data_IF_038063697346
#
_entry.id   IF_038063697346
#
_cell.length_a   1.000
_cell.length_b   1.000
_cell.length_c   1.000
_cell.angle_alpha   90.00
_cell.angle_beta   90.00
_cell.angle_gamma   90.00
#
_symmetry.space_group_name_H-M   'P 1'
#
loop_
_entity.id
_entity.type
_entity.pdbx_description
1 polymer ?
#
# COMPACT_ATOMS: atom_id res chain seq x y z
N UNK A 1 20.17 -10.11 -53.83
CA UNK A 1 19.01 -9.38 -54.35
C UNK A 1 19.16 -8.16 -53.54
N UNK A 2 18.41 -7.41 -53.70
CA UNK A 2 18.48 -6.03 -53.15
C UNK A 2 16.92 -5.25 -51.90
N UNK A 3 16.82 -4.80 -51.55
CA UNK A 3 15.79 -4.68 -50.14
C UNK A 3 14.66 -3.76 -50.85
N UNK A 4 13.34 -4.39 -50.17
CA UNK A 4 12.16 -3.71 -51.24
C UNK A 4 12.39 -2.17 -50.70
N UNK A 5 12.37 -1.02 -51.05
CA UNK A 5 11.61 0.32 -50.22
C UNK A 5 10.10 0.38 -50.73
N UNK A 6 9.47 0.89 -49.54
CA UNK A 6 8.03 0.91 -49.62
C UNK A 6 7.98 2.02 -49.55
N UNK A 7 7.05 3.06 -50.10
CA UNK A 7 7.07 4.40 -49.61
C UNK A 7 6.13 4.90 -48.77
N UNK A 8 6.58 5.89 -48.22
CA UNK A 8 5.67 7.00 -46.86
C UNK A 8 5.16 7.92 -47.72
N UNK A 9 3.75 7.70 -48.07
CA UNK A 9 2.86 9.22 -48.17
C UNK A 9 2.77 9.85 -47.33
N UNK A 10 2.98 11.34 -47.96
CA UNK A 10 2.98 12.05 -46.39
C UNK A 10 1.54 12.35 -46.11
N UNK A 11 1.39 12.67 -44.47
CA UNK A 11 0.41 13.32 -43.86
C UNK A 11 1.21 15.12 -43.90
N UNK A 12 1.08 15.64 -44.40
CA UNK A 12 0.95 17.30 -43.80
C UNK A 12 0.09 17.98 -43.03
N UNK A 13 0.01 17.37 -41.94
CA UNK A 13 -0.92 18.25 -40.74
C UNK A 13 -0.01 19.61 -40.48
N UNK A 14 -0.70 20.51 -40.69
CA UNK A 14 -0.13 22.13 -40.78
C UNK A 14 0.29 21.99 -39.12
N UNK A 15 0.90 22.23 -38.57
CA UNK A 15 1.05 23.05 -37.31
C UNK A 15 1.38 24.49 -37.38
N UNK A 16 -0.10 24.02 -36.05
CA UNK A 16 -0.39 25.45 -35.76
C UNK A 16 0.79 25.85 -34.81
N UNK A 17 1.60 26.49 -35.02
CA UNK A 17 2.73 27.52 -34.30
C UNK A 17 2.03 28.76 -33.50
N UNK A 18 1.81 28.85 -32.36
CA UNK A 18 1.01 29.46 -31.70
C UNK A 18 2.43 30.79 -31.41
N UNK A 19 2.09 32.24 -31.49
CA UNK A 19 2.51 33.38 -31.76
C UNK A 19 3.10 33.30 -30.47
N UNK A 20 4.03 33.87 -29.78
CA UNK A 20 5.09 34.49 -28.85
C UNK A 20 4.27 34.64 -27.44
N UNK A 21 3.53 35.68 -28.13
CA UNK A 21 2.35 36.04 -27.04
C UNK A 21 1.19 35.25 -26.21
N UNK A 22 0.79 34.05 -27.02
CA UNK A 22 0.05 33.35 -25.90
C UNK A 22 0.16 32.28 -25.20
N UNK A 23 1.82 32.29 -25.03
CA UNK A 23 2.02 31.34 -23.92
C UNK A 23 1.92 31.40 -22.94
N UNK A 24 2.16 32.92 -22.13
CA UNK A 24 1.83 33.21 -20.77
C UNK A 24 0.08 33.05 -20.94
N UNK A 25 -0.90 33.06 -21.81
CA UNK A 25 -1.84 32.57 -21.15
C UNK A 25 -2.45 31.20 -21.09
N UNK A 26 -2.01 30.20 -21.89
CA UNK A 26 -1.65 28.72 -21.84
C UNK A 26 -1.08 28.51 -20.45
N UNK A 27 0.15 29.09 -20.12
CA UNK A 27 0.77 28.49 -18.96
C UNK A 27 0.06 29.34 -18.15
N UNK A 28 -1.04 30.19 -17.88
CA UNK A 28 -1.56 30.52 -16.54
C UNK A 28 -2.92 29.68 -16.49
N UNK A 29 -3.64 29.05 -17.64
CA UNK A 29 -4.54 27.74 -17.59
C UNK A 29 -4.37 26.96 -17.19
N UNK A 30 -3.57 26.39 -17.18
CA UNK A 30 -2.74 24.99 -17.31
C UNK A 30 -2.52 25.22 -15.53
N UNK A 31 -1.81 26.48 -15.03
CA UNK A 31 -1.48 26.31 -13.46
C UNK A 31 -2.97 26.17 -12.38
N UNK A 32 -4.18 27.18 -13.63
CA UNK A 32 -5.06 26.31 -12.49
C UNK A 32 -5.67 25.03 -12.31
N UNK A 33 -5.64 24.26 -13.44
CA UNK A 33 -6.40 23.24 -14.09
C UNK A 33 -5.05 21.86 -13.33
N UNK A 34 -4.11 22.08 -12.90
CA UNK A 34 -3.23 20.85 -12.79
C UNK A 34 -2.72 21.01 -10.95
N UNK A 35 -3.14 20.43 -9.88
CA UNK A 35 -2.76 20.52 -8.27
C UNK A 35 -1.65 20.59 -8.90
N UNK A 36 -1.20 21.72 -7.51
CA UNK A 36 0.03 22.64 -6.85
C UNK A 36 0.95 21.20 -7.08
N UNK A 37 0.66 20.00 -6.31
CA UNK A 37 1.29 18.78 -6.22
C UNK A 37 1.82 18.21 -7.18
N UNK A 38 1.50 18.65 -8.86
CA UNK A 38 1.69 17.86 -9.65
C UNK A 38 3.24 18.77 -10.36
N UNK A 39 2.69 19.74 -10.01
CA UNK A 39 3.81 20.93 -10.56
C UNK A 39 5.24 20.58 -9.52
N UNK A 40 5.06 20.10 -8.26
CA UNK A 40 6.25 20.28 -7.63
C UNK A 40 6.93 19.35 -8.01
N UNK A 41 6.14 17.91 -8.00
CA UNK A 41 6.66 16.33 -8.83
C UNK A 41 7.39 16.71 -10.45
N UNK A 42 6.57 17.63 -10.88
CA UNK A 42 7.18 17.79 -12.39
C UNK A 42 8.52 19.14 -12.18
N UNK A 43 8.39 19.67 -11.10
CA UNK A 43 9.61 20.92 -11.02
C UNK A 43 10.76 19.53 -10.34
N UNK A 44 10.47 18.50 -9.27
CA UNK A 44 11.64 17.71 -8.58
C UNK A 44 12.64 16.73 -10.06
N UNK A 45 11.40 16.09 -11.03
CA UNK A 45 11.98 15.33 -11.93
C UNK A 45 12.49 16.12 -12.96
N UNK A 46 12.33 17.68 -13.30
CA UNK A 46 13.40 18.43 -13.93
C UNK A 46 14.39 18.92 -13.78
N UNK A 47 14.87 19.16 -12.16
CA UNK A 47 16.30 19.45 -11.94
C UNK A 47 16.76 18.18 -11.67
N UNK A 48 16.89 16.74 -12.04
CA UNK A 48 17.16 15.89 -12.05
C UNK A 48 17.64 15.36 -13.51
N UNK A 49 16.84 15.81 -14.22
CA UNK A 49 16.72 15.91 -15.82
C UNK A 49 18.08 16.70 -16.68
N UNK A 50 17.87 18.03 -15.65
CA UNK A 50 17.86 19.48 -16.72
C UNK A 50 19.52 19.93 -16.56
N UNK A 51 20.56 18.62 -16.77
CA UNK A 51 21.82 19.10 -16.91
C UNK A 51 22.36 18.70 -18.41
N UNK A 52 21.40 18.62 -19.60
CA UNK A 52 22.00 18.39 -21.02
C UNK A 52 20.46 19.02 -21.75
N UNK A 53 20.27 20.32 -22.44
CA UNK A 53 19.91 21.05 -23.42
C UNK A 53 18.48 20.55 -24.10
N UNK A 54 17.75 21.22 -23.24
CA UNK A 54 16.06 21.68 -24.66
C UNK A 54 15.15 22.93 -23.66
N UNK A 55 14.02 23.56 -24.57
CA UNK A 55 13.74 24.16 -23.70
C UNK A 55 12.10 24.17 -22.69
N UNK A 56 12.36 25.02 -22.11
CA UNK A 56 11.33 24.56 -20.81
C UNK A 56 9.96 24.13 -21.07
N UNK A 57 9.01 24.42 -22.11
CA UNK A 57 8.15 24.41 -22.52
C UNK A 57 7.95 22.43 -23.10
N UNK A 58 9.06 22.41 -23.64
CA UNK A 58 9.10 20.81 -24.45
C UNK A 58 9.32 19.92 -23.30
N UNK A 59 10.46 20.29 -22.08
CA UNK A 59 10.51 19.95 -20.83
C UNK A 59 9.08 19.30 -19.91
N UNK A 60 8.53 20.21 -19.83
CA UNK A 60 7.08 20.05 -19.34
C UNK A 60 6.06 19.09 -19.98
N UNK A 61 5.72 19.58 -21.38
CA UNK A 61 4.89 18.61 -22.12
C UNK A 61 5.69 17.04 -21.02
N UNK A 62 7.15 16.80 -22.09
CA UNK A 62 7.52 15.41 -22.22
C UNK A 62 7.41 15.10 -20.62
N UNK A 63 7.75 15.72 -19.56
CA UNK A 63 7.08 15.50 -18.17
C UNK A 63 5.98 14.85 -18.39
N UNK A 64 4.69 16.21 -18.15
CA UNK A 64 3.64 15.85 -18.61
C UNK A 64 3.22 14.56 -19.15
N UNK A 65 3.82 14.37 -19.90
CA UNK A 65 3.36 12.56 -20.98
C UNK A 65 3.73 11.66 -20.38
N UNK A 66 4.81 11.68 -19.79
CA UNK A 66 5.37 10.93 -19.03
C UNK A 66 4.64 10.22 -17.72
N UNK A 67 4.36 11.17 -17.02
CA UNK A 67 3.53 11.24 -15.85
C UNK A 67 2.18 10.50 -16.48
N UNK A 68 1.46 11.15 -17.86
CA UNK A 68 0.59 10.30 -17.72
C UNK A 68 0.75 8.77 -18.02
N UNK A 69 1.81 8.72 -19.25
CA UNK A 69 2.36 7.45 -19.75
C UNK A 69 2.84 6.20 -18.47
N UNK A 70 3.51 6.59 -17.45
CA UNK A 70 3.30 6.26 -16.09
C UNK A 70 2.17 6.24 -15.38
N UNK A 71 1.70 6.72 -15.49
CA UNK A 71 -0.03 6.64 -14.85
C UNK A 71 -1.08 5.28 -15.70
N UNK A 72 -0.63 5.29 -17.10
CA UNK A 72 -1.25 4.52 -17.82
C UNK A 72 -0.66 2.81 -17.93
N UNK A 73 0.69 2.61 -17.76
CA UNK A 73 1.65 1.84 -17.74
C UNK A 73 1.97 0.56 -17.08
N UNK A 74 1.75 0.97 -16.00
CA UNK A 74 1.98 -0.13 -14.79
C UNK A 74 1.36 0.40 -13.37
N UNK A 75 -0.38 0.07 -12.94
CA UNK A 75 -0.43 0.79 -11.81
C UNK A 75 0.65 0.26 -10.37
N UNK A 76 1.01 1.47 -9.90
CA UNK A 76 2.70 1.34 -9.15
C UNK A 76 1.58 1.16 -7.72
N UNK A 77 1.41 0.58 -6.99
CA UNK A 77 1.33 0.29 -5.05
C UNK A 77 2.19 1.49 -5.54
N UNK A 78 1.44 2.26 -4.00
CA UNK A 78 1.74 3.51 -3.19
C UNK A 78 2.71 2.62 -2.03
N UNK A 79 3.93 3.32 -2.33
CA UNK A 79 4.91 2.41 -0.96
C UNK A 79 5.47 3.98 -0.12
N UNK A 80 5.79 3.52 1.16
CA UNK A 80 6.19 4.58 2.16
C UNK A 80 7.56 4.88 1.42
N UNK A 81 8.26 4.60 0.12
CA UNK A 81 9.34 5.17 0.32
C UNK A 81 9.62 5.61 -0.73
N UNK A 82 7.99 5.74 -1.83
CA UNK A 82 7.71 6.08 -3.11
C UNK A 82 8.51 8.18 -2.78
N UNK A 83 8.50 8.38 -3.46
CA UNK A 83 8.60 10.06 -3.67
C UNK A 83 7.54 10.59 -3.42
N UNK A 84 6.44 10.06 -4.37
CA UNK A 84 5.08 10.59 -4.07
C UNK A 84 4.18 10.07 -2.70
N UNK A 85 4.60 9.22 -1.86
CA UNK A 85 3.80 9.28 -0.75
C UNK A 85 4.67 10.42 0.12
N UNK A 86 6.29 10.47 0.54
CA UNK A 86 7.02 11.54 1.13
C UNK A 86 6.50 12.70 1.17
N UNK A 87 6.29 12.91 -0.14
CA UNK A 87 6.35 14.49 -0.80
C UNK A 87 4.71 15.32 -0.74
N UNK A 88 4.26 13.90 -1.47
CA UNK A 88 2.75 14.33 -2.13
C UNK A 88 1.47 13.63 -1.55
N UNK A 89 1.81 12.45 -0.75
CA UNK A 89 0.60 12.28 0.13
C UNK A 89 0.76 12.44 1.79
N UNK A 90 1.57 12.03 2.32
CA UNK A 90 2.05 12.34 3.61
C UNK A 90 2.10 13.70 4.42
N UNK A 91 2.59 14.68 3.63
CA UNK A 91 2.72 16.26 4.12
C UNK A 91 1.13 16.95 4.33
N UNK A 92 0.90 17.13 2.85
CA UNK A 92 -1.14 17.03 2.86
C UNK A 92 -1.80 16.73 4.18
N UNK A 93 -1.68 15.11 4.28
CA UNK A 93 -2.24 14.79 5.71
C UNK A 93 -1.86 14.78 6.58
N UNK A 94 -0.57 15.22 7.17
CA UNK A 94 -0.05 15.61 8.00
C UNK A 94 -0.73 17.16 8.39
N UNK A 95 -0.27 18.07 7.73
CA UNK A 95 -1.03 19.53 7.74
C UNK A 95 -2.13 19.32 8.39
N UNK A 96 -3.29 18.74 7.90
CA UNK A 96 -4.36 18.47 7.95
C UNK A 96 -5.02 18.18 9.01
N UNK A 97 -4.20 17.01 9.53
CA UNK A 97 -4.71 15.97 10.79
C UNK A 97 -3.94 16.95 12.33
N UNK A 98 -3.41 18.19 11.91
CA UNK A 98 -2.56 18.79 12.93
C UNK A 98 -3.37 20.09 13.45
N UNK A 99 -3.83 20.56 11.85
CA UNK A 99 -4.62 22.01 12.13
C UNK A 99 -5.92 21.82 12.22
N UNK A 100 -7.00 20.63 12.57
CA UNK A 100 -7.99 20.71 12.81
C UNK A 100 -8.05 19.42 14.54
N UNK A 101 -7.69 19.69 15.58
CA UNK A 101 -7.43 18.96 16.70
C UNK A 101 -8.80 18.28 17.68
N UNK A 102 -9.91 18.30 16.37
CA UNK A 102 -11.22 17.39 16.36
C UNK A 102 -10.82 15.45 16.02
N UNK A 103 -11.21 15.00 17.22
CA UNK A 103 -11.35 13.39 17.02
C UNK A 103 -12.11 13.14 15.96
N UNK A 104 -13.29 13.51 15.91
CA UNK A 104 -14.15 13.26 14.65
C UNK A 104 -13.47 13.54 13.13
N UNK A 105 -12.86 14.23 13.29
CA UNK A 105 -12.45 14.94 11.92
C UNK A 105 -10.73 14.41 11.54
N UNK A 106 -10.43 14.11 12.44
CA UNK A 106 -8.94 13.72 12.67
C UNK A 106 -9.80 11.81 12.25
N UNK A 107 -10.04 10.86 12.65
CA UNK A 107 -10.91 10.00 12.10
C UNK A 107 -11.55 9.91 10.36
N UNK A 108 -12.50 10.74 10.44
CA UNK A 108 -12.51 10.71 8.86
C UNK A 108 -11.34 11.00 7.86
N UNK A 109 -10.71 11.95 8.13
CA UNK A 109 -9.10 11.91 7.72
C UNK A 109 -8.56 11.33 6.97
N UNK A 110 -8.10 9.91 8.30
CA UNK A 110 -7.53 8.51 8.06
C UNK A 110 -8.31 7.60 7.86
N UNK A 111 -9.53 7.76 7.62
CA UNK A 111 -10.17 6.36 6.88
C UNK A 111 -10.21 7.29 5.64
N UNK A 112 -10.32 8.55 5.16
CA UNK A 112 -10.39 8.39 3.48
C UNK A 112 -9.38 8.43 3.22
N UNK A 113 -7.93 9.04 3.91
CA UNK A 113 -6.47 8.80 3.61
C UNK A 113 -5.87 7.16 2.92
N UNK A 114 -6.48 6.64 4.61
CA UNK A 114 -6.36 4.92 4.37
C UNK A 114 -6.99 4.32 3.04
N UNK A 115 -8.58 4.43 2.83
CA UNK A 115 -8.97 3.76 1.32
C UNK A 115 -8.76 4.37 0.24
N UNK A 116 -7.88 5.94 -0.01
CA UNK A 116 -6.88 6.23 -1.25
C UNK A 116 -5.79 6.17 -1.49
N UNK A 117 -5.10 5.81 -0.36
CA UNK A 117 -3.87 4.92 -0.20
C UNK A 117 -4.12 3.69 -0.97
N UNK A 118 -5.02 2.88 -0.43
CA UNK A 118 -5.35 1.29 -0.52
C UNK A 118 -5.72 0.88 -2.18
N UNK A 119 -7.38 2.62 -2.73
CA UNK A 119 -7.24 2.34 -3.86
C UNK A 119 -6.26 2.86 -5.03
N UNK A 120 -5.05 3.32 -4.46
CA UNK A 120 -4.23 3.84 -5.81
C UNK A 120 -3.46 2.92 -5.83
N UNK A 121 -3.51 1.38 -5.48
CA UNK A 121 -2.91 0.19 -5.96
C UNK A 121 -3.53 -0.81 -6.22
N UNK A 122 -4.94 -0.65 -5.67
CA UNK A 122 -6.18 -1.74 -5.80
C UNK A 122 -7.76 -0.88 -5.76
N UNK A 123 -8.06 0.12 -6.83
CA UNK A 123 -9.21 0.90 -6.97
C UNK A 123 -10.75 -0.33 -6.75
N UNK A 124 -10.87 -1.46 -7.27
CA UNK A 124 -12.06 -2.02 -7.17
C UNK A 124 -12.33 -2.60 -5.74
N UNK A 125 -11.09 -3.15 -5.61
CA UNK A 125 -10.84 -4.46 -4.16
C UNK A 125 -10.80 -3.25 -3.16
N UNK A 126 -10.93 -1.94 -2.78
CA UNK A 126 -11.14 -0.64 -1.93
C UNK A 126 -13.40 -1.40 -1.51
N UNK A 127 -13.70 -1.78 -2.45
CA UNK A 127 -15.50 -1.96 -2.17
C UNK A 127 -15.17 -3.32 -1.38
N UNK A 128 -14.72 -4.15 -1.95
CA UNK A 128 -14.35 -5.81 -1.06
C UNK A 128 -13.94 -5.49 0.17
N UNK A 129 -13.19 -4.77 0.23
CA UNK A 129 -12.70 -4.83 1.97
C UNK A 129 -13.47 -3.69 2.54
N UNK A 130 -14.44 -2.71 2.03
CA UNK A 130 -15.52 -1.86 2.68
C UNK A 130 -16.47 -3.26 2.87
N UNK A 131 -17.11 -3.80 2.13
CA UNK A 131 -18.14 -4.70 2.39
C UNK A 131 -17.62 -5.87 3.53
N UNK A 132 -16.72 -6.52 3.21
CA UNK A 132 -16.08 -7.19 4.78
C UNK A 132 -16.27 -6.60 5.72
N UNK A 133 -15.73 -5.42 5.93
CA UNK A 133 -15.20 -4.86 7.52
C UNK A 133 -17.33 -4.06 7.73
N UNK A 134 -17.71 -4.42 6.56
CA UNK A 134 -19.37 -3.85 7.28
C UNK A 134 -20.20 -4.97 7.73
N UNK A 135 -19.67 -6.35 6.84
CA UNK A 135 -20.11 -8.01 7.02
C UNK A 135 -19.36 -8.43 8.42
N UNK A 136 -18.18 -8.04 8.74
CA UNK A 136 -17.46 -8.39 10.36
C UNK A 136 -18.20 -7.44 11.20
N UNK A 137 -18.60 -6.21 10.81
CA UNK A 137 -18.84 -5.38 11.62
C UNK A 137 -20.39 -5.67 12.14
N UNK A 138 -21.10 -6.10 11.38
CA UNK A 138 -22.64 -6.57 11.85
C UNK A 138 -22.87 -8.03 12.30
N UNK A 139 -21.95 -8.89 12.12
CA UNK A 139 -21.82 -10.03 12.50
C UNK A 139 -21.00 -10.14 13.66
N UNK A 140 -20.26 -8.68 14.33
CA UNK A 140 -19.39 -8.57 15.07
C UNK A 140 -20.42 -8.23 16.81
N UNK A 141 -21.20 -7.12 16.20
CA UNK A 141 -22.19 -6.84 16.70
C UNK A 141 -23.69 -7.63 17.65
N UNK A 142 -23.98 -9.01 16.35
CA UNK A 142 -24.72 -10.02 16.63
C UNK A 142 -23.97 -11.01 17.73
N UNK A 143 -22.90 -11.56 17.50
CA UNK A 143 -22.28 -12.05 18.33
C UNK A 143 -22.04 -11.44 19.90
N UNK A 144 -21.90 -10.17 19.98
CA UNK A 144 -21.90 -9.82 21.39
C UNK A 144 -23.60 -9.56 22.08
N UNK A 145 -24.53 -9.19 20.88
CA UNK A 145 -26.13 -9.27 21.72
C UNK A 145 -26.30 -10.25 22.06
N UNK A 146 -26.08 -11.66 21.55
CA UNK A 146 -25.60 -12.85 22.16
C UNK A 146 -25.34 -13.37 23.57
N UNK A 147 -24.40 -12.36 23.77
CA UNK A 147 -23.53 -12.82 24.99
C UNK A 147 -24.82 -12.80 26.32
N UNK A 148 -24.73 -13.24 26.74
CA UNK A 148 -25.52 -14.01 28.27
C UNK A 148 -27.11 -14.63 27.82
N UNK A 149 -27.43 -14.70 26.42
CA UNK A 149 -28.36 -15.13 26.05
C UNK A 149 -28.52 -16.60 25.16
N UNK A 150 -27.31 -16.87 24.74
CA UNK A 150 -27.56 -18.24 23.69
C UNK A 150 -26.20 -18.18 23.58
N UNK A 151 -25.31 -19.19 23.89
CA UNK A 151 -24.47 -19.79 23.86
C UNK A 151 -23.85 -20.51 22.31
N UNK A 152 -25.23 -21.16 22.44
CA UNK A 152 -25.09 -21.97 20.80
C UNK A 152 -25.07 -21.00 19.46
N UNK A 153 -26.02 -20.17 19.55
CA UNK A 153 -26.15 -18.54 18.67
C UNK A 153 -25.17 -17.98 18.65
N UNK A 154 -24.19 -17.93 19.43
CA UNK A 154 -23.08 -17.18 19.57
C UNK A 154 -21.73 -18.04 19.14
N UNK A 155 -21.64 -19.21 19.49
CA UNK A 155 -21.15 -19.99 18.55
C UNK A 155 -21.22 -20.32 17.47
N UNK A 156 -22.01 -20.81 16.90
CA UNK A 156 -22.67 -20.22 15.66
C UNK A 156 -22.32 -18.97 14.91
N UNK A 157 -22.66 -17.86 15.34
CA UNK A 157 -22.80 -17.05 14.41
C UNK A 157 -20.83 -16.97 14.39
N UNK A 158 -20.34 -17.06 14.99
CA UNK A 158 -18.48 -16.99 15.29
C UNK A 158 -18.16 -17.96 14.04
N UNK A 159 -18.35 -19.05 14.07
CA UNK A 159 -17.78 -20.18 13.65
C UNK A 159 -18.36 -19.83 11.93
N UNK A 160 -19.38 -19.26 11.64
CA UNK A 160 -19.99 -18.44 10.55
C UNK A 160 -19.41 -17.27 9.92
N UNK A 161 -18.51 -16.51 10.73
CA UNK A 161 -17.85 -15.37 10.21
C UNK A 161 -16.90 -15.79 10.02
N UNK A 162 -15.71 -16.44 10.60
CA UNK A 162 -14.66 -17.21 10.41
C UNK A 162 -14.59 -18.19 8.99
N UNK A 163 -15.92 -18.48 8.66
CA UNK A 163 -15.90 -19.71 7.67
C UNK A 163 -16.51 -18.65 5.70
N UNK A 164 -17.02 -17.53 6.62
CA UNK A 164 -17.11 -16.57 5.77
C UNK A 164 -15.87 -15.64 5.10
N UNK A 165 -14.86 -15.32 6.06
CA UNK A 165 -13.94 -14.91 5.92
C UNK A 165 -12.89 -15.46 5.90
N UNK A 166 -12.49 -16.87 6.14
CA UNK A 166 -11.53 -17.66 5.17
C UNK A 166 -12.11 -18.07 3.87
N UNK A 167 -13.20 -18.47 3.60
CA UNK A 167 -13.95 -18.76 2.11
C UNK A 167 -13.51 -17.72 1.24
N UNK A 168 -13.58 -16.30 1.59
CA UNK A 168 -13.22 -15.13 0.81
C UNK A 168 -11.45 -15.23 0.23
N UNK A 169 -10.66 -15.61 1.18
CA UNK A 169 -9.72 -15.83 1.64
C UNK A 169 -9.14 -16.99 0.14
N UNK A 170 -9.85 -17.64 0.01
CA UNK A 170 -9.83 -19.32 -0.17
C UNK A 170 -10.25 -19.12 -1.56
N UNK A 171 -11.33 -18.56 -2.13
CA UNK A 171 -11.49 -17.86 -3.57
C UNK A 171 -10.09 -16.92 -4.17
N UNK A 172 -9.97 -15.84 -3.62
CA UNK A 172 -8.53 -15.18 -4.01
C UNK A 172 -7.40 -15.73 -4.23
N UNK A 173 -6.93 -16.89 -2.82
CA UNK A 173 -5.74 -16.89 -2.69
C UNK A 173 -4.99 -18.61 -3.58
N UNK A 174 -6.54 -19.20 -3.47
CA UNK A 174 -6.35 -20.79 -3.64
C UNK A 174 -7.46 -21.49 -4.96
N UNK A 175 -8.15 -20.41 -5.25
CA UNK A 175 -8.88 -20.92 -6.83
C UNK A 175 -7.60 -22.03 -7.75
N UNK A 176 -7.33 -20.92 -7.92
CA UNK A 176 -5.91 -21.54 -9.24
C UNK A 176 -5.21 -22.39 -8.92
N UNK A 177 -4.74 -22.99 -7.84
CA UNK A 177 -4.09 -23.97 -7.11
C UNK A 177 -4.90 -25.01 -6.95
N UNK A 178 -6.47 -24.84 -6.88
CA UNK A 178 -7.32 -25.65 -7.04
C UNK A 178 -7.55 -26.27 -8.15
N UNK A 179 -7.80 -25.52 -8.81
CA UNK A 179 -8.06 -25.96 -10.09
C UNK A 179 -7.40 -26.61 -10.95
N UNK A 180 -5.85 -26.20 -10.63
CA UNK A 180 -4.75 -26.75 -11.15
C UNK A 180 -3.99 -27.92 -10.41
N UNK A 181 -4.61 -28.40 -9.39
CA UNK A 181 -4.36 -29.28 -8.96
C UNK A 181 -5.29 -30.69 -9.36
N UNK A 182 -6.74 -30.08 -9.01
CA UNK A 182 -7.85 -30.85 -10.02
C UNK A 182 -7.68 -31.33 -10.94
N UNK A 183 -6.86 -29.93 -12.41
CA UNK A 183 -6.84 -30.64 -13.31
C UNK A 183 -5.16 -31.54 -13.79
N UNK A 184 -4.37 -31.53 -12.94
CA UNK A 184 -3.50 -32.37 -12.69
C UNK A 184 -3.77 -33.93 -12.26
N UNK A 185 -4.72 -33.91 -11.19
CA UNK A 185 -4.79 -35.54 -10.58
C UNK A 185 -6.09 -36.15 -11.36
N UNK A 186 -7.10 -35.61 -12.33
CA UNK A 186 -8.12 -36.00 -12.79
C UNK A 186 -8.05 -36.05 -14.26
N UNK A 187 -6.86 -35.48 -15.00
CA UNK A 187 -6.52 -35.10 -16.26
C UNK A 187 -7.78 -34.63 -17.10
N UNK A 188 -8.18 -33.46 -15.86
CA UNK A 188 -8.95 -32.40 -16.52
C UNK A 188 -8.71 -31.44 -17.38
N UNK A 189 -9.21 -30.77 -17.69
CA UNK A 189 -9.04 -29.09 -18.14
C UNK A 189 -9.67 -27.94 -18.13
N UNK A 190 -10.08 -27.84 -17.13
CA UNK A 190 -10.78 -26.83 -16.20
C UNK A 190 -9.72 -25.63 -16.70
N UNK A 191 -10.54 -24.30 -16.98
CA UNK A 191 -9.88 -23.13 -17.38
C UNK A 191 -9.39 -22.89 -16.14
N UNK A 192 -8.61 -21.95 -16.15
CA UNK A 192 -7.57 -21.37 -14.70
C UNK A 192 -8.41 -19.55 -15.10
N UNK A 193 -9.32 -19.28 -13.81
CA UNK A 193 -9.99 -18.03 -13.34
C UNK A 193 -9.25 -16.81 -13.69
N UNK A 194 -8.20 -17.02 -13.25
CA UNK A 194 -6.43 -16.03 -13.11
C UNK A 194 -6.83 -14.72 -12.13
N UNK A 195 -7.98 -15.58 -11.10
CA UNK A 195 -8.27 -14.43 -10.20
C UNK A 195 -6.98 -13.41 -9.27
N UNK A 196 -7.15 -12.05 -10.10
CA UNK A 196 -5.87 -11.63 -9.21
C UNK A 196 -6.15 -11.30 -7.72
N UNK A 197 -4.86 -11.78 -6.96
CA UNK A 197 -4.75 -11.35 -5.61
C UNK A 197 -4.70 -10.23 -5.29
N UNK A 198 -6.00 -9.76 -4.06
CA UNK A 198 -5.92 -8.17 -3.81
C UNK A 198 -4.98 -8.26 -2.89
N UNK A 199 -4.06 -6.92 -2.83
CA UNK A 199 -2.72 -6.80 -2.07
C UNK A 199 -3.33 -6.42 -0.21
N UNK A 200 -2.47 -7.04 0.33
CA UNK A 200 -3.23 -6.86 1.87
C UNK A 200 -4.14 -7.45 2.02
N UNK A 201 -5.24 -8.60 1.31
CA UNK A 201 -6.13 -9.27 1.76
C UNK A 201 -5.90 -10.22 2.86
N UNK A 202 -5.02 -10.79 3.20
CA UNK A 202 -4.75 -11.71 3.96
C UNK A 202 -4.28 -11.12 5.66
N UNK A 203 -4.02 -9.43 5.21
CA UNK A 203 -3.73 -8.83 6.43
C UNK A 203 -5.14 -8.22 6.82
N UNK A 204 -6.26 -7.90 6.43
CA UNK A 204 -7.05 -7.25 6.68
C UNK A 204 -7.87 -8.20 7.07
N UNK A 205 -7.78 -9.18 6.38
CA UNK A 205 -8.70 -10.58 7.08
C UNK A 205 -8.35 -11.22 8.23
N UNK A 206 -7.00 -11.49 8.50
CA UNK A 206 -6.84 -11.88 9.79
C UNK A 206 -7.10 -10.90 10.88
N UNK A 207 -7.28 -9.27 10.69
CA UNK A 207 -6.96 -8.88 11.40
C UNK A 207 -8.76 -8.16 12.09
N UNK A 208 -9.74 -8.41 10.73
CA UNK A 208 -10.91 -8.62 11.14
C UNK A 208 -11.62 -10.02 12.12
N UNK A 209 -10.46 -10.72 11.63
CA UNK A 209 -11.32 -12.62 12.34
C UNK A 209 -10.53 -12.06 14.03
N UNK A 210 -9.42 -11.57 13.74
CA UNK A 210 -8.70 -11.45 15.04
C UNK A 210 -9.72 -10.50 15.85
N UNK A 211 -10.59 -9.26 15.67
CA UNK A 211 -11.67 -8.92 16.37
C UNK A 211 -12.91 -9.82 16.67
N UNK A 212 -13.37 -10.19 15.59
CA UNK A 212 -14.41 -11.39 15.88
C UNK A 212 -14.01 -12.61 16.81
N UNK A 213 -12.96 -12.77 16.90
CA UNK A 213 -12.50 -13.43 18.14
C UNK A 213 -13.00 -13.16 19.39
N UNK A 214 -11.47 -11.91 19.38
CA UNK A 214 -11.55 -11.57 20.51
C UNK A 214 -13.04 -10.79 21.54
N UNK A 215 -14.22 -10.28 20.67
CA UNK A 215 -15.49 -10.41 20.99
C UNK A 215 -15.99 -11.39 20.97
N UNK A 216 -15.92 -12.68 20.59
CA UNK A 216 -16.43 -14.23 20.94
C UNK A 216 -15.84 -14.05 22.10
N UNK A 217 -14.75 -14.30 22.72
CA UNK A 217 -14.42 -14.52 23.85
C UNK A 217 -14.72 -13.68 24.76
N UNK A 218 -14.75 -12.40 24.54
CA UNK A 218 -15.51 -11.44 25.74
C UNK A 218 -14.12 -10.29 25.96
N UNK A 219 -13.16 -10.48 25.22
CA UNK A 219 -12.46 -9.98 26.19
C UNK A 219 -12.28 -8.43 25.60
N UNK A 220 -13.27 -7.96 24.42
CA UNK A 220 -13.52 -6.52 24.25
C UNK A 220 -15.03 -6.31 24.31
N UNK A 221 -15.85 -5.25 24.26
CA UNK A 221 -17.12 -4.99 23.76
C UNK A 221 -17.05 -5.24 22.05
N UNK A 222 -18.39 -5.23 21.60
CA UNK A 222 -18.85 -5.47 19.94
C UNK A 222 -18.46 -3.84 19.95
N UNK A 223 -17.56 -3.53 18.92
CA UNK A 223 -17.66 -2.22 18.67
C UNK A 223 -18.55 -1.57 17.79
N UNK A 224 -19.41 -0.32 18.72
CA UNK A 224 -20.58 -0.18 17.84
C UNK A 224 -20.44 1.25 16.94
N UNK A 225 -19.41 1.72 16.91
CA UNK A 225 -18.89 2.40 15.60
C UNK A 225 -18.65 1.48 14.36
N UNK A 226 -19.23 1.37 13.37
CA UNK A 226 -18.47 1.06 12.41
C UNK A 226 -17.09 1.73 11.47
N UNK A 227 -17.39 3.57 11.64
CA UNK A 227 -16.51 4.18 11.47
C UNK A 227 -14.64 4.00 12.08
N UNK A 228 -15.01 3.08 13.30
CA UNK A 228 -14.01 2.96 14.06
C UNK A 228 -13.22 1.64 13.87
N UNK A 229 -14.38 0.52 13.29
CA UNK A 229 -13.73 -0.82 13.06
C UNK A 229 -13.44 -0.58 11.45
N UNK A 230 -13.60 0.39 10.69
CA UNK A 230 -13.19 0.87 9.16
C UNK A 230 -11.85 1.10 9.45
N UNK A 231 -11.75 2.16 10.96
CA UNK A 231 -10.41 2.92 10.52
C UNK A 231 -9.19 1.82 10.51
N UNK A 232 -9.17 0.57 11.77
CA UNK A 232 -8.14 -0.49 12.18
C UNK A 232 -8.30 -0.90 11.41
N UNK A 233 -9.39 -1.58 10.51
CA UNK A 233 -8.75 -2.29 9.34
C UNK A 233 -8.00 -1.79 8.14
N UNK A 234 -8.60 -0.74 7.65
CA UNK A 234 -8.24 -0.20 6.69
C UNK A 234 -6.90 1.25 6.48
N UNK A 235 -6.11 0.94 8.12
CA UNK A 235 -5.59 1.79 8.54
C UNK A 235 -4.18 1.65 7.75
N UNK A 236 -3.80 2.79 7.00
CA UNK A 236 -2.73 2.59 5.74
C UNK A 236 -1.59 2.25 6.56
N UNK A 237 -0.96 2.63 7.48
CA UNK A 237 0.32 2.26 8.07
C UNK A 237 0.23 0.81 8.24
N UNK A 238 -0.54 0.17 8.30
CA UNK A 238 -0.63 -1.21 8.67
C UNK A 238 -1.31 -2.26 8.20
N UNK A 239 -1.79 -1.75 6.82
CA UNK A 239 -2.61 -2.57 5.59
C UNK A 239 -1.97 -3.51 4.84
N UNK A 240 -0.81 -3.10 4.43
CA UNK A 240 0.05 -3.89 3.29
C UNK A 240 0.91 -5.19 3.99
N UNK A 241 1.60 -4.61 5.14
CA UNK A 241 3.02 -5.29 5.47
C UNK A 241 3.92 -4.49 6.68
N UNK A 242 2.34 -3.78 7.39
CA UNK A 242 2.84 -3.29 9.14
C UNK A 242 3.05 -4.65 10.19
N UNK A 243 3.07 -3.72 11.30
CA UNK A 243 2.63 -5.15 12.12
C UNK A 243 1.39 -5.50 12.19
N UNK A 244 0.92 -6.55 13.09
CA UNK A 244 -0.42 -7.46 13.10
C UNK A 244 -0.22 -6.44 14.05
N UNK A 245 -1.49 -5.81 14.53
CA UNK A 245 -1.56 -4.88 15.83
C UNK A 245 -3.20 -5.64 15.74
N UNK A 246 -3.51 -6.63 17.38
CA UNK A 246 -4.87 -6.44 17.62
C UNK A 246 -5.81 -5.67 18.24
N UNK A 247 -7.00 -5.87 18.06
CA UNK A 247 -7.54 -4.93 18.17
C UNK A 247 -7.55 -3.93 19.74
N UNK A 248 -7.60 -4.93 20.78
CA UNK A 248 -7.24 -4.12 21.77
C UNK A 248 -5.84 -3.39 22.19
N UNK A 249 -5.30 -3.72 21.33
CA UNK A 249 -3.70 -2.79 20.97
C UNK A 249 -3.91 -1.21 20.63
N UNK A 250 -4.94 -0.92 20.01
CA UNK A 250 -5.29 0.36 19.48
C UNK A 250 -6.90 1.08 19.43
N UNK A 251 -7.13 0.31 20.70
CA UNK A 251 -8.84 0.77 20.77
C UNK A 251 -8.76 1.86 21.19
N UNK A 252 -8.11 1.85 22.46
CA UNK A 252 -8.00 3.40 23.01
C UNK A 252 -7.77 4.29 22.47
N UNK A 253 -6.86 4.70 21.27
CA UNK A 253 -6.20 5.14 20.18
C UNK A 253 -7.50 5.58 19.20
N UNK A 254 -8.59 4.57 18.78
CA UNK A 254 -9.46 5.06 18.09
C UNK A 254 -10.37 5.98 19.11
N UNK A 255 -10.56 5.80 19.92
CA UNK A 255 -11.67 6.42 21.05
C UNK A 255 -10.95 7.92 20.90
N UNK A 256 -9.77 8.25 21.25
CA UNK A 256 -9.57 9.21 21.28
C UNK A 256 -8.40 9.93 20.42
N UNK A 257 -8.41 10.03 19.54
CA UNK A 257 -6.95 10.21 18.61
C UNK A 257 -6.12 11.48 19.06
N UNK A 258 -5.25 11.63 20.10
CA UNK A 258 -4.83 12.31 20.77
C UNK A 258 -3.17 12.12 20.22
N UNK A 259 -2.27 13.06 19.30
CA UNK A 259 -0.71 12.87 19.28
C UNK A 259 -0.36 13.45 20.18
N UNK A 260 1.07 13.30 20.98
CA UNK A 260 1.78 13.56 21.77
C UNK A 260 3.09 14.16 21.11
N UNK A 261 3.99 15.43 21.40
CA UNK A 261 4.73 15.64 20.38
C UNK A 261 6.01 15.33 20.36
N UNK A 262 6.12 14.55 21.71
CA UNK A 262 7.45 13.66 22.10
C UNK A 262 7.34 12.74 20.92
N UNK A 263 6.05 11.99 20.91
CA UNK A 263 5.97 10.44 20.44
C UNK A 263 5.70 10.89 18.54
N UNK A 264 5.36 12.66 18.14
CA UNK A 264 5.88 12.65 16.95
C UNK A 264 7.30 12.83 16.25
N UNK A 265 7.77 13.30 17.08
CA UNK A 265 9.73 13.33 17.00
C UNK A 265 9.91 12.15 17.19
N UNK A 266 9.61 11.00 17.91
CA UNK A 266 9.85 9.72 17.74
C UNK A 266 9.97 9.16 16.80
N UNK A 267 8.20 9.30 16.04
CA UNK A 267 7.58 8.69 15.27
C UNK A 267 8.53 8.87 13.75
N UNK A 268 8.66 10.44 13.58
CA UNK A 268 9.40 10.81 13.01
C UNK A 268 10.86 10.29 12.36
N UNK A 269 11.74 10.32 13.63
CA UNK A 269 12.90 9.51 13.61
C UNK A 269 12.77 8.24 13.43
N UNK A 270 11.61 7.37 13.60
CA UNK A 270 11.58 6.09 13.22
C UNK A 270 11.02 5.34 11.73
N UNK A 271 10.51 6.53 11.84
CA UNK A 271 10.37 6.34 9.98
C UNK A 271 12.01 6.85 9.11
N UNK A 272 11.91 7.59 9.33
CA UNK A 272 13.60 7.73 8.50
C UNK A 272 14.61 6.96 8.62
N UNK A 273 14.66 6.00 9.89
CA UNK A 273 15.65 5.07 10.03
C UNK A 273 14.94 3.94 9.35
N UNK A 274 13.99 3.70 9.38
CA UNK A 274 13.18 2.65 8.30
C UNK A 274 13.31 2.96 6.82
N UNK A 275 13.21 4.42 6.15
CA UNK A 275 13.67 4.61 5.37
C UNK A 275 14.88 4.37 4.90
N UNK A 276 15.65 4.71 5.92
CA UNK A 276 17.15 4.26 5.34
C UNK A 276 17.81 2.73 5.00
N UNK A 277 16.62 2.01 6.12
CA UNK A 277 16.78 0.55 6.01
C UNK A 277 16.72 0.21 4.38
N UNK A 278 15.66 0.44 4.25
CA UNK A 278 15.03 0.60 2.98
C UNK A 278 15.44 0.75 1.99
N UNK A 279 16.60 2.34 1.55
CA UNK A 279 16.94 2.71 0.39
C UNK A 279 18.32 2.72 0.52
N UNK A 280 18.56 2.65 1.32
CA UNK A 280 20.32 2.41 1.51
C UNK A 280 21.23 0.80 1.82
N UNK A 281 20.16 0.30 2.24
CA UNK A 281 20.75 -1.52 2.40
C UNK A 281 19.77 -1.94 1.46
N UNK A 282 18.58 -2.57 1.91
CA UNK A 282 17.71 -3.12 1.01
C UNK A 282 17.93 -3.14 -0.59
N UNK A 283 17.55 -1.81 -1.03
CA UNK A 283 17.94 -1.91 -2.52
C UNK A 283 18.89 -1.95 -3.10
N UNK A 284 20.26 -1.34 -2.48
CA UNK A 284 21.47 -2.16 -2.81
C UNK A 284 21.99 -3.40 -2.86
N UNK A 285 21.02 -4.25 -1.78
CA UNK A 285 21.31 -5.47 -1.84
C UNK A 285 20.41 -6.25 -3.18
N UNK A 286 19.16 -6.01 -3.62
CA UNK A 286 18.09 -5.97 -4.52
C UNK A 286 19.53 -5.97 -5.35
N UNK A 287 20.01 -4.70 -6.04
CA UNK A 287 20.76 -4.08 -7.01
C UNK A 287 21.58 -5.43 -7.18
N UNK A 288 22.59 -5.59 -6.42
CA UNK A 288 23.65 -6.40 -6.09
C UNK A 288 22.71 -8.07 -6.61
N UNK A 289 22.50 -8.29 -5.97
CA UNK A 289 21.41 -10.09 -6.70
C UNK A 289 20.80 -10.18 -7.79
N UNK A 290 20.07 -8.76 -8.42
CA UNK A 290 19.66 -8.95 -9.93
C UNK A 290 21.11 -8.66 -10.70
N UNK A 291 22.46 -8.08 -9.94
CA UNK A 291 23.55 -8.23 -11.23
C UNK A 291 23.94 -9.86 -11.32
N UNK A 292 24.08 -10.55 -10.25
CA UNK A 292 24.39 -11.88 -10.29
C UNK A 292 23.51 -12.56 -10.29
N UNK A 293 22.06 -12.32 -10.75
CA UNK A 293 21.19 -13.29 -11.28
C UNK A 293 21.06 -13.24 -13.34
N UNK A 294 22.09 -12.11 -13.49
CA UNK A 294 22.25 -12.06 -14.64
C UNK A 294 23.70 -12.52 -15.46
N UNK A 295 24.09 -12.96 -13.95
CA UNK A 295 25.75 -13.84 -14.98
C UNK A 295 25.22 -15.21 -15.75
N UNK A 296 25.72 -15.12 -17.32
CA UNK A 296 25.70 -16.15 -17.95
C UNK A 296 26.25 -17.37 -17.63
N UNK A 297 26.39 -18.49 -17.33
CA UNK A 297 26.86 -19.41 -17.70
C UNK A 297 26.63 -20.58 -15.95
N UNK A 298 27.64 -21.79 -14.96
CA UNK A 298 27.16 -21.97 -14.30
C UNK A 298 27.92 -21.14 -13.00
N UNK A 299 27.25 -21.10 -11.99
CA UNK A 299 27.93 -20.02 -11.06
C UNK A 299 28.77 -20.30 -10.47
N UNK A 300 29.61 -20.05 -9.81
CA UNK A 300 31.14 -20.14 -9.20
C UNK A 300 30.07 -20.74 -7.30
N UNK A 301 30.56 -21.63 -6.73
CA UNK A 301 30.14 -21.81 -5.25
C UNK A 301 30.11 -20.33 -4.17
N UNK A 302 31.25 -19.38 -4.36
CA UNK A 302 30.91 -18.37 -4.20
C UNK A 302 30.08 -17.18 -4.40
N UNK A 303 29.73 -17.46 -5.59
CA UNK A 303 28.72 -16.48 -6.50
C UNK A 303 27.05 -16.86 -5.78
N UNK A 304 26.75 -18.21 -5.29
CA UNK A 304 25.54 -18.92 -5.32
C UNK A 304 25.57 -18.69 -3.63
N UNK A 305 26.93 -18.60 -2.80
CA UNK A 305 26.58 -18.31 -1.38
C UNK A 305 26.83 -16.38 -1.50
N UNK A 306 26.70 -15.50 -2.04
CA UNK A 306 27.26 -14.42 -2.17
C UNK A 306 25.55 -13.68 -2.13
N UNK A 307 24.95 -14.40 -3.51
CA UNK A 307 23.98 -13.77 -3.93
C UNK A 307 22.58 -14.96 -2.46
N UNK A 308 22.85 -16.01 -1.70
CA UNK A 308 22.05 -16.16 -1.16
C UNK A 308 22.15 -15.13 0.34
N UNK A 309 23.43 -14.66 0.86
CA UNK A 309 23.47 -13.90 2.22
C UNK A 309 23.22 -12.46 1.24
N UNK A 310 23.42 -11.78 0.48
CA UNK A 310 22.50 -10.67 -0.33
C UNK A 310 21.01 -10.86 -0.16
N UNK A 311 20.41 -11.50 -0.81
CA UNK A 311 19.28 -11.93 -0.62
C UNK A 311 18.39 -12.28 0.50
N UNK A 312 19.11 -12.28 1.51
CA UNK A 312 18.35 -12.15 3.37
C UNK A 312 19.05 -11.33 3.90
N UNK A 313 19.62 -10.28 3.16
CA UNK A 313 19.81 -9.00 3.69
C UNK A 313 18.97 -8.21 3.25
N UNK A 314 18.34 -8.41 1.94
CA UNK A 314 17.38 -7.87 1.24
C UNK A 314 16.51 -7.93 1.92
N UNK A 315 15.63 -9.14 1.94
CA UNK A 315 14.50 -9.23 2.75
C UNK A 315 14.25 -8.83 4.14
N UNK A 316 15.34 -9.46 4.93
CA UNK A 316 15.29 -8.58 5.91
C UNK A 316 15.40 -6.99 6.37
N UNK A 317 16.13 -6.32 5.77
CA UNK A 317 16.29 -4.83 5.54
C UNK A 317 14.81 -4.10 4.90
N UNK A 318 14.29 -4.99 4.11
CA UNK A 318 12.92 -4.73 3.24
C UNK A 318 11.99 -4.51 4.13
N UNK A 319 11.38 -5.47 4.58
CA UNK A 319 10.77 -5.57 5.82
C UNK A 319 10.74 -5.39 6.84
N UNK A 320 12.34 -5.10 7.62
CA UNK A 320 12.16 -4.17 8.57
C UNK A 320 11.79 -3.31 8.66
N UNK A 321 12.66 -2.44 7.42
CA UNK A 321 12.59 -1.07 6.99
C UNK A 321 11.03 -0.58 6.89
N UNK A 322 10.03 -0.73 6.15
CA UNK A 322 9.08 -1.31 6.00
C UNK A 322 8.39 -0.78 7.41
N UNK A 323 8.45 -2.00 8.61
CA UNK A 323 7.81 -2.25 9.67
C UNK A 323 8.36 -0.96 10.71
N UNK A 324 9.38 -0.05 10.69
CA UNK A 324 9.90 0.86 11.15
C UNK A 324 9.54 2.18 10.40
N UNK A 325 8.55 2.32 9.66
CA UNK A 325 7.93 3.33 8.87
C UNK A 325 6.69 3.08 9.23
N UNK A 326 6.59 2.05 8.89
CA UNK A 326 4.58 1.74 9.76
C UNK A 326 4.34 2.13 11.37
N UNK A 327 5.16 1.94 11.91
CA UNK A 327 5.48 2.12 13.78
C UNK A 327 5.99 3.76 13.54
N UNK A 328 6.60 4.13 12.73
CA UNK A 328 6.92 5.74 12.96
C UNK A 328 5.49 6.58 12.49
N UNK A 329 4.62 6.20 11.63
CA UNK A 329 3.73 6.82 10.69
C UNK A 329 3.20 6.59 11.59
N UNK A 330 2.57 5.53 13.04
CA UNK A 330 1.45 5.29 13.57
C UNK A 330 1.27 6.20 15.24
N UNK A 331 3.09 6.36 15.31
CA UNK A 331 3.04 7.35 16.42
C UNK A 331 2.71 8.83 16.04
N UNK A 332 3.78 8.82 14.84
CA UNK A 332 3.05 10.40 14.39
C UNK A 332 1.82 10.98 14.23
N UNK A 333 0.52 9.56 14.02
CA UNK A 333 -0.60 9.50 13.99
C UNK A 333 -1.44 9.51 15.61
N UNK A 334 -0.55 9.10 16.57
CA UNK A 334 -1.11 9.21 17.62
C UNK A 334 -1.75 7.40 18.20
N UNK A 335 -0.86 6.58 17.05
CA UNK A 335 -1.36 5.02 17.88
C UNK A 335 0.00 4.39 17.81
N UNK A 336 0.14 3.78 19.27
CA UNK A 336 1.23 2.90 19.34
C UNK A 336 1.20 1.45 18.92
N UNK A 337 2.40 0.79 17.74
CA UNK A 337 2.15 -0.32 17.53
C UNK A 337 3.50 -1.17 17.88
N UNK A 338 3.14 -2.36 18.30
CA UNK A 338 3.90 -3.19 18.51
C UNK A 338 5.49 -3.17 17.53
N UNK A 339 6.24 -3.86 18.21
CA UNK A 339 7.34 -3.80 17.88
C UNK A 339 7.33 -5.48 16.71
N UNK A 340 7.94 -5.46 15.78
CA UNK A 340 7.41 -5.97 14.76
C UNK A 340 8.91 -7.53 14.37
N UNK A 341 9.91 -6.40 14.60
CA UNK A 341 11.33 -7.31 14.85
C UNK A 341 12.32 -6.70 15.44
N UNK A 342 12.20 -7.86 16.74
CA UNK A 342 13.05 -7.86 17.90
C UNK A 342 14.17 -8.61 18.14
N UNK A 343 15.34 -9.00 17.06
CA UNK A 343 16.32 -9.70 16.62
C UNK A 343 16.44 -11.35 16.26
N UNK A 344 15.26 -10.89 15.16
CA UNK A 344 14.39 -12.13 14.64
C UNK A 344 15.47 -13.49 14.90
N UNK A 345 16.60 -13.46 14.14
CA UNK A 345 17.94 -14.54 13.84
C UNK A 345 18.56 -14.81 15.16
N UNK A 346 18.67 -14.20 16.18
CA UNK A 346 18.95 -14.39 17.11
C UNK A 346 17.72 -14.79 18.13
N UNK A 347 17.13 -14.85 18.01
CA UNK A 347 15.69 -15.78 19.13
C UNK A 347 15.30 -16.88 19.47
N UNK A 348 15.58 -17.13 20.63
CA UNK A 348 15.40 -18.70 21.02
C UNK A 348 13.92 -19.53 21.02
N UNK A 349 13.32 -18.49 20.96
CA UNK A 349 11.63 -19.20 21.05
C UNK A 349 10.36 -18.07 20.55
#
# INVERSE_FOLDING_TARGET
MPPVSLPIQGYRGALFVPRRSDTKGIARRAAHIVPPLILLYAYYNSIYVSYKTSPPVRAIAQCCARIAHAWRSKRRIMLFSSLFFIYGFLPPLLILFYAVPRTGFRRALLIIASLLFYAWGEPIYVLLMIGTVLADWLLGRLIGEQGGKSDRARRVLCVLTVLINIALLGVFKYTDFIIGTVNSVFGCSLPLPGIRLPIGISFFIFQALSYIIDVYRGMYPPQRSFSRLLLYISFFPQLIAGPIVRYGDIAPALDEIKPDTHDVFRGVCRFARGLGKKVLISNYCAAAVAALDALTGAPALTTVWARALLFTLQIYFDFSGYSDMAIGLGRMLGFDFPENFNYPFVSAS
#
